data_IF_207781219733
#
_entry.id   IF_207781219733
#
_cell.length_a   1.000
_cell.length_b   1.000
_cell.length_c   1.000
_cell.angle_alpha   90.00
_cell.angle_beta   90.00
_cell.angle_gamma   90.00
#
_symmetry.space_group_name_H-M   'P 1'
#
loop_
_entity.id
_entity.type
_entity.pdbx_description
1 polymer ?
#
# COMPACT_ATOMS: atom_id res chain seq x y z
N UNK A 1 14.91 -13.41 13.15
CA UNK A 1 13.90 -13.80 14.18
C UNK A 1 14.26 -13.36 15.67
N UNK A 2 15.22 -13.52 15.68
CA UNK A 2 15.48 -13.41 17.51
C UNK A 2 16.16 -11.65 17.30
N UNK A 3 16.73 -11.11 16.15
CA UNK A 3 17.07 -9.92 16.44
C UNK A 3 15.65 -9.03 16.85
N UNK A 4 14.89 -9.54 15.99
CA UNK A 4 13.90 -8.56 15.68
C UNK A 4 12.92 -8.92 17.77
N UNK A 5 12.85 -10.28 18.27
CA UNK A 5 11.94 -9.94 19.69
C UNK A 5 12.98 -9.68 20.65
N UNK A 6 14.50 -9.58 20.06
CA UNK A 6 15.51 -8.83 21.50
C UNK A 6 15.49 -7.60 20.94
N UNK A 7 14.52 -6.63 20.19
CA UNK A 7 14.85 -5.18 19.81
C UNK A 7 14.16 -4.78 21.14
N UNK A 8 14.29 -3.81 21.80
CA UNK A 8 13.54 -2.99 22.60
C UNK A 8 12.42 -2.13 22.15
N UNK A 9 12.78 -1.80 20.73
CA UNK A 9 11.94 -1.16 20.05
C UNK A 9 10.72 -1.70 19.01
N UNK A 10 11.09 -3.10 19.46
CA UNK A 10 9.93 -3.99 18.32
C UNK A 10 8.87 -4.65 19.64
N UNK A 11 7.54 -4.89 18.92
CA UNK A 11 6.82 -5.89 20.03
C UNK A 11 6.05 -5.18 21.19
N UNK A 12 6.12 -4.21 20.98
CA UNK A 12 5.44 -2.64 22.05
C UNK A 12 3.69 -2.81 21.68
N UNK A 13 2.94 -2.63 22.45
CA UNK A 13 1.72 -2.08 22.00
C UNK A 13 1.51 -0.51 22.00
N UNK A 14 0.91 -0.65 21.24
CA UNK A 14 0.96 1.03 20.56
C UNK A 14 -0.09 2.01 21.48
N UNK A 15 0.26 3.25 21.61
CA UNK A 15 -0.53 3.60 22.26
C UNK A 15 -2.34 4.00 21.97
N UNK A 16 -3.25 4.42 22.92
CA UNK A 16 -4.53 4.28 22.85
C UNK A 16 -4.55 5.41 21.66
N UNK A 17 -4.37 6.66 21.49
CA UNK A 17 -3.77 7.72 20.39
C UNK A 17 -3.57 6.84 19.08
N UNK A 18 -2.13 6.22 19.02
CA UNK A 18 -2.00 5.70 17.71
C UNK A 18 -3.24 4.86 17.54
N UNK A 19 -4.07 4.07 18.07
CA UNK A 19 -4.82 3.21 17.10
C UNK A 19 -5.90 4.29 16.88
N UNK A 20 -6.43 5.24 17.70
CA UNK A 20 -7.32 6.42 17.38
C UNK A 20 -7.02 6.82 16.25
N UNK A 21 -5.71 7.78 16.14
CA UNK A 21 -5.47 8.58 14.61
C UNK A 21 -5.27 7.19 14.02
N UNK A 22 -5.05 5.69 13.21
CA UNK A 22 -4.79 5.00 12.84
C UNK A 22 -6.03 5.08 11.78
N UNK A 23 -7.17 4.55 12.97
CA UNK A 23 -8.23 4.08 12.56
C UNK A 23 -9.01 5.53 11.75
N UNK A 24 -8.98 6.69 12.15
CA UNK A 24 -9.11 8.04 11.58
C UNK A 24 -9.23 8.18 10.23
N UNK A 25 -7.27 8.24 10.23
CA UNK A 25 -6.63 8.13 9.16
C UNK A 25 -7.35 6.91 7.93
N UNK A 26 -7.54 6.22 8.12
CA UNK A 26 -7.82 4.87 7.74
C UNK A 26 -8.98 5.06 7.16
N UNK A 27 -10.18 5.71 7.58
CA UNK A 27 -11.75 5.94 7.25
C UNK A 27 -11.59 7.25 6.60
N UNK A 28 -10.20 8.41 6.79
CA UNK A 28 -10.58 9.35 5.59
C UNK A 28 -10.00 8.94 4.32
N UNK A 29 -8.77 8.39 4.54
CA UNK A 29 -8.39 7.70 3.38
C UNK A 29 -9.21 6.88 2.37
N UNK A 30 -10.14 6.06 3.03
CA UNK A 30 -11.24 4.92 2.21
C UNK A 30 -12.48 5.49 1.98
N UNK A 31 -12.49 6.85 1.97
CA UNK A 31 -14.05 7.86 1.91
C UNK A 31 -13.60 8.26 0.22
N UNK A 32 -14.99 7.50 -0.47
CA UNK A 32 -14.54 7.96 -2.00
C UNK A 32 -14.76 9.25 -2.44
N UNK A 33 -15.59 9.72 -1.71
CA UNK A 33 -15.32 11.67 -2.07
C UNK A 33 -14.19 12.08 -1.54
N UNK A 34 -12.85 11.57 -0.35
CA UNK A 34 -11.93 12.16 -0.59
C UNK A 34 -11.07 11.74 -1.72
N UNK A 35 -11.43 10.55 -2.35
CA UNK A 35 -10.25 10.00 -3.60
C UNK A 35 -11.14 10.63 -4.61
N UNK A 36 -12.50 11.51 -4.95
CA UNK A 36 -13.06 12.18 -5.99
C UNK A 36 -12.00 13.43 -5.79
N UNK A 37 -11.82 13.91 -4.72
CA UNK A 37 -11.45 15.72 -4.72
C UNK A 37 -9.16 15.68 -4.94
N UNK A 38 -9.28 13.81 -5.36
CA UNK A 38 -7.60 13.68 -5.98
C UNK A 38 -7.92 14.78 -7.35
N UNK A 39 -6.23 15.10 -7.64
CA UNK A 39 -6.18 15.50 -9.03
C UNK A 39 -6.27 14.55 -10.00
N UNK A 40 -6.87 14.31 -11.04
CA UNK A 40 -7.65 13.32 -11.81
C UNK A 40 -6.03 12.60 -12.56
N UNK A 41 -5.66 13.64 -12.93
CA UNK A 41 -4.58 13.49 -13.71
C UNK A 41 -2.69 13.25 -12.90
N UNK A 42 -2.88 13.22 -11.79
CA UNK A 42 -1.83 12.25 -10.36
C UNK A 42 -1.67 10.94 -10.80
N UNK A 43 -0.82 10.61 -11.45
CA UNK A 43 -0.49 9.31 -11.53
C UNK A 43 -0.55 8.10 -10.40
N UNK A 44 -0.76 6.87 -10.34
CA UNK A 44 -0.84 6.60 -9.17
C UNK A 44 -0.57 4.96 -9.22
N UNK A 45 0.34 4.43 -8.41
CA UNK A 45 1.06 2.92 -8.64
C UNK A 45 0.51 2.50 -7.10
N UNK A 46 -0.45 1.68 -7.03
CA UNK A 46 -0.49 0.29 -6.02
C UNK A 46 0.08 -0.75 -6.04
N UNK A 47 1.29 -1.18 -5.17
CA UNK A 47 2.07 -2.21 -5.12
C UNK A 47 1.90 -3.14 -3.82
N UNK A 48 1.36 -4.68 -3.78
CA UNK A 48 1.31 -5.20 -2.53
C UNK A 48 1.84 -6.31 -2.64
N UNK A 49 2.23 -6.95 -1.19
CA UNK A 49 2.02 -8.88 -1.97
C UNK A 49 1.04 -9.70 -2.28
N UNK A 50 0.48 -10.39 -3.07
CA UNK A 50 -0.42 -11.60 -3.43
C UNK A 50 -0.69 -12.46 -2.38
N UNK A 51 -0.07 -12.45 -1.34
CA UNK A 51 -0.34 -13.73 -0.15
C UNK A 51 -0.03 -12.27 1.45
N UNK A 52 -0.46 -11.07 1.29
CA UNK A 52 -0.27 -10.06 2.21
C UNK A 52 -1.83 -10.61 2.85
N UNK A 53 -1.53 -11.01 4.31
CA UNK A 53 -3.09 -11.16 5.34
C UNK A 53 -3.72 -9.92 5.25
N UNK A 54 -2.93 -9.04 5.43
CA UNK A 54 -3.63 -7.27 5.56
C UNK A 54 -3.98 -6.71 4.78
N UNK A 55 -4.03 -7.26 3.65
CA UNK A 55 -4.95 -6.84 2.44
C UNK A 55 -5.73 -7.63 1.96
N UNK A 56 -6.22 -8.61 2.77
CA UNK A 56 -7.20 -10.54 2.20
C UNK A 56 -6.39 -10.82 1.03
N UNK A 57 -5.16 -11.17 1.33
CA UNK A 57 -4.23 -11.76 0.00
C UNK A 57 -4.43 -11.08 -1.41
N UNK A 58 -4.30 -9.28 -1.02
CA UNK A 58 -4.18 -8.35 -2.51
C UNK A 58 -5.91 -8.26 -2.83
N UNK A 59 -6.84 -8.56 -2.19
CA UNK A 59 -8.11 -8.13 -2.47
C UNK A 59 -8.82 -6.49 -2.26
N UNK A 60 -8.11 -6.42 -1.55
CA UNK A 60 -8.55 -4.89 -0.27
C UNK A 60 -7.96 -3.90 -1.68
N UNK A 61 -6.75 -4.32 -2.21
CA UNK A 61 -5.62 -3.04 -3.13
C UNK A 61 -6.09 -3.41 -4.36
N UNK A 62 -6.92 -4.45 -4.96
CA UNK A 62 -7.55 -4.34 -6.27
C UNK A 62 -9.29 -3.72 -6.34
N UNK A 63 -9.70 -3.64 -4.84
CA UNK A 63 -10.42 -3.02 -4.34
C UNK A 63 -10.59 -1.54 -4.39
N UNK A 64 -9.34 -1.15 -3.94
CA UNK A 64 -8.90 0.15 -3.90
C UNK A 64 -8.56 0.85 -5.37
N UNK A 65 -8.12 0.22 -5.98
CA UNK A 65 -7.74 0.35 -7.56
C UNK A 65 -9.09 0.59 -8.12
N UNK A 66 -10.03 -0.57 -8.02
CA UNK A 66 -11.04 -0.33 -9.11
C UNK A 66 -11.95 1.18 -8.01
N UNK A 67 -12.13 1.97 -6.57
CA UNK A 67 -12.17 3.30 -6.43
C UNK A 67 -11.68 3.94 -7.14
N UNK A 68 -10.60 4.12 -7.09
CA UNK A 68 -10.02 5.09 -8.42
C UNK A 68 -10.05 5.00 -9.39
N UNK A 69 -10.20 3.92 -10.02
CA UNK A 69 -10.40 4.02 -11.60
C UNK A 69 -12.18 4.31 -11.76
N UNK A 70 -13.06 4.28 -10.71
CA UNK A 70 -14.80 5.05 -10.46
C UNK A 70 -14.13 6.57 -9.99
N UNK A 71 -13.20 7.05 -9.21
CA UNK A 71 -13.22 8.14 -9.34
C UNK A 71 -13.01 8.83 -10.80
N UNK A 72 -12.50 8.81 -11.88
CA UNK A 72 -12.53 9.30 -13.14
C UNK A 72 -10.48 9.80 -13.17
N UNK A 73 -9.69 8.74 -12.23
CA UNK A 73 -8.31 8.96 -12.00
C UNK A 73 -7.82 8.44 -13.20
N UNK A 74 -6.91 9.24 -14.02
CA UNK A 74 -6.08 8.84 -15.64
C UNK A 74 -5.32 7.74 -15.43
N UNK A 75 -4.46 8.00 -15.20
CA UNK A 75 -3.29 6.89 -14.48
C UNK A 75 -3.37 6.37 -13.30
N UNK A 76 -3.59 4.98 -13.05
CA UNK A 76 -4.17 4.10 -11.97
C UNK A 76 -2.87 2.68 -12.63
N UNK A 77 -2.20 2.55 -11.99
CA UNK A 77 -1.38 0.96 -12.17
C UNK A 77 -1.71 0.65 -10.84
N UNK A 78 -1.69 -1.26 -11.17
CA UNK A 78 -1.66 -2.15 -9.83
C UNK A 78 -0.79 -3.48 -10.29
N UNK A 79 0.18 -3.52 -9.34
CA UNK A 79 0.75 -4.85 -9.60
C UNK A 79 0.91 -5.37 -8.27
N UNK A 80 0.32 -6.94 -7.97
CA UNK A 80 0.19 -7.44 -6.96
C UNK A 80 1.45 -8.91 -6.70
N UNK A 81 2.23 -8.75 -6.34
CA UNK A 81 3.81 -9.63 -6.32
C UNK A 81 3.30 -10.93 -5.66
N UNK A 82 3.10 -11.68 -6.32
CA UNK A 82 2.37 -13.54 -6.45
C UNK A 82 3.53 -14.22 -5.42
N UNK A 83 2.87 -14.66 -4.13
CA UNK A 83 3.44 -15.42 -2.88
C UNK A 83 4.23 -14.46 -1.98
N UNK A 84 4.64 -13.03 -2.17
CA UNK A 84 4.90 -11.94 -1.75
C UNK A 84 3.99 -11.45 -0.37
N UNK A 85 4.50 -11.14 0.75
CA UNK A 85 3.46 -11.19 2.08
C UNK A 85 3.84 -9.57 2.16
N UNK A 86 3.18 -8.86 3.06
CA UNK A 86 3.17 -7.52 3.67
C UNK A 86 4.55 -6.92 3.13
N UNK A 87 5.79 -7.02 3.70
CA UNK A 87 7.21 -6.06 3.32
C UNK A 87 7.75 -6.33 1.93
N UNK A 88 7.16 -5.79 0.98
CA UNK A 88 7.41 -6.40 -0.55
C UNK A 88 8.84 -5.76 -1.06
N UNK A 89 9.47 -4.61 0.00
CA UNK A 89 10.52 -3.99 -0.61
C UNK A 89 11.70 -4.57 0.52
N UNK A 90 11.25 -5.73 1.11
CA UNK A 90 12.25 -6.20 1.82
C UNK A 90 12.01 -8.07 1.74
N UNK A 91 11.50 -8.40 0.97
CA UNK A 91 10.81 -9.66 0.20
C UNK A 91 12.33 -10.47 -0.82
N UNK A 92 12.19 -11.48 -0.56
CA UNK A 92 13.27 -11.85 -1.78
C UNK A 92 13.64 -11.39 -3.17
N UNK A 93 12.20 -10.44 -3.54
CA UNK A 93 12.13 -10.36 -4.69
C UNK A 93 12.39 -8.75 -4.55
N UNK A 94 12.74 -7.94 -3.57
CA UNK A 94 13.24 -6.29 -3.62
C UNK A 94 13.60 -5.99 -4.86
N UNK A 95 14.76 -6.68 -5.72
CA UNK A 95 15.03 -5.88 -6.55
C UNK A 95 14.18 -5.28 -7.64
N UNK A 96 13.50 -6.66 -8.22
CA UNK A 96 12.03 -6.51 -9.02
C UNK A 96 11.21 -4.98 -8.92
N UNK A 97 10.88 -5.42 -7.29
CA UNK A 97 9.99 -4.44 -6.74
C UNK A 97 10.55 -2.32 -6.91
N UNK A 98 11.50 -2.76 -6.65
CA UNK A 98 12.67 -1.35 -6.74
C UNK A 98 12.93 -0.82 -8.18
N UNK A 99 13.23 -1.87 -9.10
CA UNK A 99 13.25 -1.50 -10.60
C UNK A 99 11.45 -1.30 -11.19
N UNK A 100 10.53 -1.73 -10.76
CA UNK A 100 8.92 -1.21 -11.25
C UNK A 100 8.86 0.16 -10.37
N UNK A 101 9.08 0.53 -9.38
CA UNK A 101 8.91 1.87 -8.41
C UNK A 101 9.43 2.86 -9.47
N UNK A 102 11.14 2.34 -9.87
CA UNK A 102 11.79 3.01 -10.52
C UNK A 102 11.26 3.11 -12.30
N UNK A 103 11.29 1.84 -12.59
CA UNK A 103 9.96 2.83 -14.05
C UNK A 103 9.15 3.15 -13.53
N UNK A 104 8.40 3.26 -12.84
CA UNK A 104 7.12 3.60 -12.90
C UNK A 104 7.67 5.35 -12.48
N UNK A 105 8.61 5.71 -11.84
CA UNK A 105 8.90 7.05 -11.50
C UNK A 105 9.29 7.70 -13.12
N UNK A 106 10.13 7.04 -13.68
CA UNK A 106 10.78 7.41 -14.70
C UNK A 106 10.01 7.37 -16.10
N UNK A 107 8.66 7.02 -16.02
CA UNK A 107 7.46 7.09 -16.85
C UNK A 107 7.16 8.68 -16.78
N UNK A 108 7.22 8.84 -15.84
CA UNK A 108 6.15 10.42 -15.51
C UNK A 108 6.81 11.37 -14.79
N UNK A 109 8.08 11.63 -14.37
CA UNK A 109 8.93 12.49 -14.05
C UNK A 109 10.43 12.47 -15.08
#
# INVERSE_FOLDING_TARGET
>A
MDAYLKDPLCGFTCTSAFFYDLFTGLDYANDPRNIFRMPADLPIYMISGGSDPVSNMGKEVRTLYQHFKKADMKDVSITLYPGKRHEILNETNRHEVYQDILNFIQKHF
#
